data_IF_058374593629
#
_entry.id   IF_058374593629
#
_cell.length_a   1.000
_cell.length_b   1.000
_cell.length_c   1.000
_cell.angle_alpha   90.00
_cell.angle_beta   90.00
_cell.angle_gamma   90.00
#
_symmetry.space_group_name_H-M   'P 1'
#
loop_
_entity.id
_entity.type
_entity.pdbx_description
1 polymer ?
#
# COMPACT_ATOMS: atom_id res chain seq x y z
N UNK A 1 -19.47 -32.91 23.99
CA UNK A 1 -19.86 -31.83 23.61
C UNK A 1 -21.57 -32.55 22.99
N UNK A 2 -21.22 -34.19 23.20
CA UNK A 2 -22.26 -35.00 22.19
C UNK A 2 -23.59 -34.66 23.74
N UNK A 3 -23.45 -34.64 24.91
CA UNK A 3 -24.46 -34.59 26.09
C UNK A 3 -25.40 -33.64 25.49
N UNK A 4 -24.83 -32.59 25.19
CA UNK A 4 -26.22 -31.07 24.94
C UNK A 4 -26.54 -31.31 23.50
N UNK A 5 -26.17 -31.78 22.30
CA UNK A 5 -26.80 -31.94 21.25
C UNK A 5 -27.62 -33.04 21.53
N UNK A 6 -27.07 -33.91 21.87
CA UNK A 6 -28.27 -35.29 22.24
C UNK A 6 -29.90 -35.15 22.99
N UNK A 7 -29.16 -34.51 24.39
CA UNK A 7 -30.59 -34.13 25.07
C UNK A 7 -31.33 -32.63 24.60
N UNK A 8 -31.20 -32.32 23.06
CA UNK A 8 -31.14 -30.80 22.97
C UNK A 8 -31.83 -29.55 24.05
N UNK A 9 -31.10 -29.55 25.30
CA UNK A 9 -30.69 -28.97 26.32
C UNK A 9 -31.77 -27.43 25.98
N UNK A 10 -32.61 -27.18 26.45
CA UNK A 10 -33.86 -25.55 26.52
C UNK A 10 -32.92 -25.09 27.27
N UNK A 11 -33.19 -23.88 27.09
CA UNK A 11 -32.68 -22.50 27.43
C UNK A 11 -32.84 -22.57 29.24
N UNK A 12 -32.07 -22.84 29.88
CA UNK A 12 -31.64 -23.37 31.36
C UNK A 12 -31.03 -24.39 32.04
N UNK A 13 -31.94 -25.30 31.23
CA UNK A 13 -31.02 -26.60 31.77
C UNK A 13 -29.52 -26.97 31.57
N UNK A 14 -28.75 -26.02 30.58
CA UNK A 14 -27.27 -26.19 30.44
C UNK A 14 -27.00 -25.76 31.78
N UNK A 15 -27.23 -25.09 32.86
CA UNK A 15 -26.96 -24.43 33.97
C UNK A 15 -27.24 -25.67 35.09
N UNK A 16 -28.46 -26.06 34.72
CA UNK A 16 -28.31 -27.11 35.74
C UNK A 16 -27.29 -28.17 35.44
N UNK A 17 -27.34 -29.30 34.41
CA UNK A 17 -26.62 -29.85 34.22
C UNK A 17 -24.89 -29.33 34.56
N UNK A 18 -24.36 -27.97 34.48
CA UNK A 18 -23.15 -27.85 34.58
C UNK A 18 -22.67 -28.25 36.50
N UNK A 19 -24.04 -27.60 37.12
CA UNK A 19 -23.98 -27.41 38.45
C UNK A 19 -24.25 -29.08 38.72
N UNK A 20 -24.65 -30.11 38.35
CA UNK A 20 -24.58 -31.27 38.37
C UNK A 20 -23.17 -31.67 38.51
N UNK A 21 -22.38 -31.37 37.55
CA UNK A 21 -21.45 -31.55 37.29
C UNK A 21 -19.80 -31.15 38.38
N UNK A 22 -20.61 -30.08 39.45
CA UNK A 22 -20.11 -29.09 39.92
C UNK A 22 -18.75 -28.27 39.78
N UNK A 23 -19.15 -27.88 38.41
CA UNK A 23 -18.13 -27.19 37.40
C UNK A 23 -18.84 -25.56 37.46
N UNK A 24 -17.70 -24.72 37.55
CA UNK A 24 -18.54 -23.53 37.76
C UNK A 24 -18.84 -22.80 36.29
N UNK A 25 -20.15 -22.13 35.97
CA UNK A 25 -21.04 -21.89 34.52
C UNK A 25 -19.83 -21.46 33.84
N UNK A 26 -18.86 -20.77 33.93
CA UNK A 26 -17.65 -19.50 33.61
C UNK A 26 -16.70 -20.00 33.10
N UNK A 27 -16.59 -21.16 33.75
CA UNK A 27 -15.62 -22.11 33.08
C UNK A 27 -16.31 -23.67 32.43
N UNK A 28 -17.48 -23.62 32.35
CA UNK A 28 -18.23 -24.45 30.82
C UNK A 28 -18.29 -23.75 30.06
N UNK A 29 -18.48 -22.64 30.07
CA UNK A 29 -18.40 -21.52 29.26
C UNK A 29 -16.63 -21.49 28.38
N UNK A 30 -16.16 -21.08 29.32
CA UNK A 30 -14.40 -21.47 28.67
C UNK A 30 -14.34 -22.82 27.90
N UNK A 31 -14.35 -23.85 28.37
CA UNK A 31 -14.45 -25.09 28.11
C UNK A 31 -14.93 -25.49 26.76
N UNK A 32 -16.27 -24.44 26.52
CA UNK A 32 -17.05 -24.93 25.24
C UNK A 32 -16.77 -24.41 24.14
N UNK A 33 -15.94 -22.51 24.57
CA UNK A 33 -15.59 -21.90 23.41
C UNK A 33 -13.97 -22.81 23.12
N UNK A 34 -12.97 -22.83 24.03
CA UNK A 34 -12.30 -23.84 23.61
C UNK A 34 -12.78 -24.93 22.62
N UNK A 35 -13.09 -26.04 23.12
CA UNK A 35 -13.76 -26.93 22.33
C UNK A 35 -14.13 -26.49 20.86
N UNK A 36 -14.65 -25.79 20.86
CA UNK A 36 -15.60 -25.04 19.73
C UNK A 36 -13.97 -24.53 18.65
N UNK A 37 -13.71 -23.57 19.33
CA UNK A 37 -12.26 -23.10 18.30
C UNK A 37 -10.56 -23.66 18.58
N UNK A 38 -10.71 -25.07 19.49
CA UNK A 38 -9.36 -25.78 18.89
C UNK A 38 -9.82 -27.21 19.25
N UNK A 39 -10.19 -27.28 18.04
CA UNK A 39 -10.46 -28.86 18.05
C UNK A 39 -9.33 -30.07 18.50
N UNK A 40 -8.73 -29.58 17.79
CA UNK A 40 -7.22 -30.28 17.34
C UNK A 40 -6.24 -29.45 18.77
N UNK A 41 -6.10 -30.54 19.93
CA UNK A 41 -6.18 -29.90 21.31
C UNK A 41 -4.01 -30.45 21.78
N UNK A 42 -3.44 -30.77 20.75
CA UNK A 42 -2.18 -31.86 21.32
C UNK A 42 -1.15 -30.43 21.66
N UNK A 43 -1.08 -29.46 20.24
CA UNK A 43 -0.34 -28.72 20.73
C UNK A 43 -0.32 -27.54 22.86
N UNK A 44 -1.97 -27.83 22.78
CA UNK A 44 -2.12 -26.73 24.05
C UNK A 44 -2.09 -27.49 25.66
N UNK A 45 -2.43 -28.91 25.64
CA UNK A 45 -2.63 -29.87 26.49
C UNK A 45 -1.85 -29.46 27.56
N UNK A 46 -0.52 -28.93 27.52
CA UNK A 46 0.19 -28.17 29.03
C UNK A 46 -0.94 -27.10 29.51
N UNK A 47 -1.32 -26.42 28.50
CA UNK A 47 -1.95 -24.58 28.81
C UNK A 47 -3.20 -25.37 29.85
N UNK A 48 -3.24 -24.52 30.89
CA UNK A 48 -4.28 -24.38 31.79
C UNK A 48 -5.78 -23.58 31.33
N UNK A 49 -6.92 -23.97 31.61
CA UNK A 49 -8.05 -23.35 31.11
C UNK A 49 -8.32 -22.15 30.56
N UNK A 50 -7.96 -21.06 31.53
CA UNK A 50 -7.77 -19.25 31.40
C UNK A 50 -6.51 -19.27 30.07
N UNK A 51 -5.35 -19.91 29.95
CA UNK A 51 -4.96 -19.81 28.54
C UNK A 51 -5.25 -20.30 27.51
N UNK A 52 -5.65 -21.44 27.63
CA UNK A 52 -6.74 -22.12 26.53
C UNK A 52 -7.53 -21.16 26.12
N UNK A 53 -8.83 -20.25 26.70
CA UNK A 53 -9.16 -19.83 26.90
C UNK A 53 -9.21 -18.41 26.13
N UNK A 54 -8.14 -18.04 26.51
CA UNK A 54 -7.36 -16.91 25.60
C UNK A 54 -6.64 -16.91 23.98
N UNK A 55 -6.20 -18.07 24.14
CA UNK A 55 -5.92 -18.70 22.71
C UNK A 55 -6.80 -18.97 22.04
N UNK A 56 -8.31 -19.25 22.64
CA UNK A 56 -9.48 -20.08 21.48
C UNK A 56 -9.88 -18.36 21.36
N UNK A 57 -9.83 -17.33 21.96
CA UNK A 57 -10.57 -16.09 21.56
C UNK A 57 -9.66 -15.50 20.74
N UNK A 58 -8.51 -15.83 20.15
CA UNK A 58 -7.07 -14.91 19.48
C UNK A 58 -7.45 -15.44 18.23
N UNK A 59 -7.35 -14.81 17.00
CA UNK A 59 -7.64 -15.06 15.55
C UNK A 59 -7.02 -15.84 15.36
N UNK A 60 -7.64 -16.82 14.19
CA UNK A 60 -6.74 -18.20 14.51
C UNK A 60 -4.86 -17.93 13.47
N UNK A 61 -4.77 -16.51 12.62
CA UNK A 61 -3.78 -16.30 12.29
C UNK A 61 -2.58 -16.20 13.33
N UNK A 62 -3.32 -15.66 14.44
CA UNK A 62 -2.32 -14.91 15.42
C UNK A 62 -2.15 -16.20 16.18
N UNK A 63 -2.47 -17.50 16.54
CA UNK A 63 -2.61 -18.10 17.58
C UNK A 63 -1.14 -19.20 17.28
N UNK A 64 -0.78 -19.45 15.94
CA UNK A 64 0.28 -20.27 15.19
C UNK A 64 1.79 -19.10 15.18
N UNK A 65 1.44 -17.96 15.02
CA UNK A 65 2.19 -16.71 14.89
C UNK A 65 2.97 -17.00 15.54
N UNK A 66 4.80 -16.37 15.66
CA UNK A 66 5.37 -15.69 16.56
C UNK A 66 5.10 -14.68 17.25
N UNK A 67 5.28 -13.82 18.24
CA UNK A 67 4.86 -12.54 19.03
C UNK A 67 6.44 -12.43 19.94
N UNK A 68 6.45 -11.15 19.68
CA UNK A 68 7.28 -10.25 20.85
C UNK A 68 6.55 -10.06 21.66
N UNK A 69 7.22 -10.44 23.24
CA UNK A 69 6.21 -10.38 24.56
C UNK A 69 6.84 -9.26 25.13
N UNK A 70 6.36 -8.76 26.30
CA UNK A 70 6.79 -7.24 26.59
C UNK A 70 8.14 -7.84 27.11
N UNK A 71 8.96 -8.68 27.38
CA UNK A 71 10.26 -8.74 27.79
C UNK A 71 11.02 -8.94 27.14
N UNK A 72 10.32 -8.57 25.26
CA UNK A 72 11.29 -9.08 23.82
C UNK A 72 11.92 -10.23 23.81
N UNK A 73 11.06 -11.28 24.34
CA UNK A 73 11.56 -12.51 23.51
C UNK A 73 10.30 -12.66 22.81
N UNK A 74 10.89 -13.41 21.74
CA UNK A 74 9.92 -14.20 20.50
C UNK A 74 8.99 -15.39 20.97
N UNK A 75 8.36 -15.75 21.00
CA UNK A 75 7.30 -16.78 21.69
C UNK A 75 6.04 -16.96 20.81
N UNK A 76 5.87 -18.01 20.64
CA UNK A 76 4.16 -18.70 20.38
C UNK A 76 3.17 -18.22 21.33
N UNK A 77 1.79 -18.36 21.01
CA UNK A 77 0.87 -18.56 21.68
C UNK A 77 0.67 -19.58 22.88
N UNK A 78 1.30 -20.56 22.27
CA UNK A 78 1.53 -22.22 23.48
C UNK A 78 2.51 -21.77 24.27
N UNK A 79 3.65 -20.81 24.42
CA UNK A 79 4.65 -21.09 25.06
C UNK A 79 4.57 -19.38 26.14
N UNK A 80 3.25 -18.31 25.45
CA UNK A 80 3.45 -17.92 26.36
C UNK A 80 2.32 -17.92 27.83
N UNK A 81 2.97 -16.94 28.63
CA UNK A 81 1.73 -16.86 29.97
C UNK A 81 0.62 -16.11 30.17
N UNK A 82 -0.08 -16.44 30.98
CA UNK A 82 -1.61 -15.83 30.66
C UNK A 82 -1.86 -14.20 30.36
N UNK A 83 -0.57 -13.80 31.29
CA UNK A 83 0.00 -12.33 31.91
C UNK A 83 0.04 -11.49 30.17
N UNK A 84 1.10 -12.45 29.24
CA UNK A 84 1.95 -12.12 28.28
C UNK A 84 0.22 -12.51 26.93
N UNK A 85 -0.46 -13.71 26.87
CA UNK A 85 -1.93 -13.62 26.13
C UNK A 85 -2.42 -12.53 26.66
N UNK A 86 -2.81 -11.69 27.71
CA UNK A 86 -4.20 -10.47 27.79
C UNK A 86 -3.19 -9.64 27.20
N UNK A 87 -1.66 -9.37 27.53
CA UNK A 87 -1.18 -8.23 27.13
C UNK A 87 -1.67 -8.22 25.35
N UNK A 88 -1.24 -9.38 24.97
CA UNK A 88 -1.20 -9.43 22.97
C UNK A 88 -2.46 -9.33 22.97
N UNK A 89 -3.54 -9.82 23.76
CA UNK A 89 -5.20 -9.54 23.14
C UNK A 89 -5.36 -7.97 23.19
N UNK A 90 -4.57 -7.51 24.25
CA UNK A 90 -5.03 -6.04 24.28
C UNK A 90 -4.45 -5.45 22.85
N UNK A 91 -2.90 -5.61 22.73
CA UNK A 91 -2.27 -5.08 21.62
C UNK A 91 -3.07 -4.94 20.89
N UNK A 92 -3.75 -5.87 20.26
CA UNK A 92 -4.71 -6.72 19.06
C UNK A 92 -5.61 -5.39 18.92
N UNK A 93 -6.40 -5.59 20.28
CA UNK A 93 -7.30 -4.86 19.79
C UNK A 93 -7.39 -3.29 19.83
N UNK A 94 -6.59 -3.10 20.52
CA UNK A 94 -6.22 -1.51 20.05
C UNK A 94 -5.67 -0.67 18.72
N UNK A 95 -4.81 -1.76 17.92
CA UNK A 95 -4.48 -1.70 16.38
C UNK A 95 -5.75 -1.96 15.92
N UNK A 96 -6.83 -2.81 16.17
CA UNK A 96 -7.60 -2.89 15.52
C UNK A 96 -8.94 -1.66 15.29
N UNK A 97 -9.23 -0.72 16.75
CA UNK A 97 -9.49 0.50 16.62
C UNK A 97 -8.54 1.52 15.78
N UNK A 98 -7.22 1.60 16.08
CA UNK A 98 -6.79 2.53 15.05
C UNK A 98 -6.94 2.09 13.87
N UNK A 99 -6.52 1.23 13.73
CA UNK A 99 -7.45 0.90 12.28
C UNK A 99 -8.90 1.22 11.70
N UNK A 100 -9.55 1.13 12.43
CA UNK A 100 -11.03 1.33 12.18
C UNK A 100 -11.29 2.60 12.14
N UNK A 101 -10.62 3.83 12.58
CA UNK A 101 -10.37 4.85 13.16
C UNK A 101 -9.47 5.68 12.07
N UNK A 102 -8.73 4.82 11.25
CA UNK A 102 -8.12 5.05 10.04
C UNK A 102 -8.82 5.52 8.96
N UNK A 103 -9.72 3.99 8.71
CA UNK A 103 -10.86 3.68 8.01
C UNK A 103 -11.35 5.06 7.57
N UNK A 104 -12.01 5.39 9.31
CA UNK A 104 -13.22 6.65 9.35
C UNK A 104 -12.64 7.57 8.65
N UNK A 105 -11.61 8.07 9.51
CA UNK A 105 -11.18 9.46 8.80
C UNK A 105 -10.62 9.04 7.19
N UNK A 106 -10.13 8.07 6.03
CA UNK A 106 -9.66 7.69 5.01
C UNK A 106 -10.86 8.64 4.15
N UNK A 107 -12.06 7.39 4.83
CA UNK A 107 -13.71 7.92 4.43
C UNK A 107 -14.04 8.88 3.88
N UNK A 108 -14.35 9.62 5.06
CA UNK A 108 -14.42 10.96 5.25
C UNK A 108 -13.74 11.84 3.89
N UNK A 109 -12.29 11.85 4.04
CA UNK A 109 -11.75 12.17 2.99
C UNK A 109 -11.98 12.52 1.78
N UNK A 110 -12.25 10.77 1.24
CA UNK A 110 -12.65 10.48 0.09
C UNK A 110 -14.42 11.29 -0.54
N UNK A 111 -15.20 10.97 0.92
CA UNK A 111 -16.41 11.84 0.76
C UNK A 111 -16.73 13.29 0.39
N UNK A 112 -15.35 13.93 1.17
CA UNK A 112 -15.44 15.37 0.79
C UNK A 112 -14.48 15.74 -0.12
N UNK A 113 -13.45 14.69 -0.73
CA UNK A 113 -12.80 15.09 -2.52
C UNK A 113 -14.35 15.01 -2.96
N UNK A 114 -14.87 14.18 -3.21
CA UNK A 114 -15.94 13.45 -4.10
C UNK A 114 -16.92 14.59 -4.39
N UNK A 115 -17.08 15.69 -3.36
CA UNK A 115 -18.05 16.65 -3.17
C UNK A 115 -17.40 17.53 -3.79
N UNK A 116 -16.16 18.04 -4.01
CA UNK A 116 -15.32 19.40 -4.89
C UNK A 116 -15.70 18.88 -6.22
N UNK A 117 -16.24 20.29 -6.63
CA UNK A 117 -16.14 20.54 -7.86
C UNK A 117 -14.65 20.07 -8.83
N UNK A 118 -14.75 19.47 -9.82
CA UNK A 118 -13.39 19.08 -10.22
C UNK A 118 -12.67 20.68 -10.96
N UNK A 119 -11.17 20.34 -10.28
CA UNK A 119 -10.35 21.48 -10.39
C UNK A 119 -10.08 21.54 -11.87
N UNK A 120 -10.55 22.44 -13.26
CA UNK A 120 -10.26 22.97 -14.25
C UNK A 120 -8.87 23.27 -14.87
N UNK A 121 -8.10 22.45 -14.57
CA UNK A 121 -6.57 22.81 -15.05
C UNK A 121 -6.19 23.42 -16.21
N UNK A 122 -6.92 24.40 -16.45
CA UNK A 122 -6.34 24.97 -18.31
C UNK A 122 -4.60 24.94 -18.50
N UNK A 123 -4.54 23.60 -18.72
CA UNK A 123 -2.77 23.76 -19.53
C UNK A 123 -2.97 24.64 -20.45
N UNK A 124 -2.00 25.87 -20.54
CA UNK A 124 -1.90 26.62 -22.04
C UNK A 124 -1.22 25.59 -22.92
N UNK A 125 -1.24 25.16 -23.74
CA UNK A 125 -0.73 24.34 -24.75
C UNK A 125 0.09 25.40 -25.44
N UNK A 126 1.32 26.11 -25.00
CA UNK A 126 2.27 26.93 -26.12
C UNK A 126 2.24 25.83 -27.51
N UNK A 127 1.56 26.49 -28.08
CA UNK A 127 2.01 25.90 -29.74
C UNK A 127 2.91 26.98 -30.29
N UNK A 128 4.01 26.30 -30.33
CA UNK A 128 4.91 26.70 -31.10
C UNK A 128 4.93 27.01 -32.39
N UNK A 129 3.98 27.75 -33.29
CA UNK A 129 3.53 28.20 -34.53
C UNK A 129 4.94 28.58 -35.41
N UNK A 130 4.94 27.67 -36.18
CA UNK A 130 6.37 27.92 -36.92
C UNK A 130 5.90 29.23 -38.13
N UNK A 131 6.46 30.13 -38.10
CA UNK A 131 6.11 31.64 -39.22
C UNK A 131 5.81 31.12 -40.33
N UNK A 132 4.79 31.25 -41.44
CA UNK A 132 4.35 30.61 -42.19
C UNK A 132 5.31 31.38 -43.32
N UNK A 133 6.33 32.03 -43.06
CA UNK A 133 6.74 32.54 -44.05
C UNK A 133 8.62 31.96 -43.69
N UNK A 134 8.51 31.15 -42.89
CA UNK A 134 9.78 30.48 -42.37
C UNK A 134 10.67 29.56 -43.93
N UNK A 135 8.96 28.70 -44.55
CA UNK A 135 9.62 27.88 -45.79
C UNK A 135 10.58 29.37 -46.67
N UNK A 136 9.42 29.71 -47.08
CA UNK A 136 9.89 31.12 -48.33
C UNK A 136 11.39 31.75 -48.03
N UNK A 137 11.41 31.86 -46.18
CA UNK A 137 12.71 32.70 -46.16
C UNK A 137 14.10 31.61 -45.98
N UNK A 138 13.77 30.33 -45.98
CA UNK A 138 14.93 29.40 -46.22
C UNK A 138 15.69 29.34 -47.62
N UNK A 139 14.11 29.06 -48.49
CA UNK A 139 14.61 29.02 -50.02
C UNK A 139 15.31 30.21 -50.31
N UNK A 140 14.91 31.39 -50.16
CA UNK A 140 15.68 33.00 -50.65
C UNK A 140 17.15 32.98 -49.96
N UNK A 141 17.65 32.59 -48.55
CA UNK A 141 18.39 32.22 -48.08
C UNK A 141 19.74 31.38 -48.74
N UNK A 142 18.91 30.27 -49.20
CA UNK A 142 19.67 29.34 -50.04
C UNK A 142 19.90 30.34 -51.57
N UNK A 143 19.11 30.88 -52.33
CA UNK A 143 19.24 31.34 -53.22
C UNK A 143 20.40 32.39 -53.61
N UNK A 144 20.67 33.02 -52.03
CA UNK A 144 21.33 34.11 -51.72
C UNK A 144 22.86 33.66 -51.28
N UNK A 145 22.80 32.84 -50.70
CA UNK A 145 24.10 31.89 -50.56
C UNK A 145 24.95 31.61 -52.29
N UNK A 146 24.07 30.65 -52.64
CA UNK A 146 24.22 30.57 -54.21
C UNK A 146 24.87 31.56 -54.86
N UNK A 147 24.19 32.22 -55.02
CA UNK A 147 24.74 33.84 -55.59
C UNK A 147 25.76 34.40 -54.90
N UNK A 148 25.79 34.75 -53.93
CA UNK A 148 27.30 35.05 -52.96
C UNK A 148 28.77 34.41 -53.24
N UNK A 149 28.36 32.48 -53.67
CA UNK A 149 29.19 31.60 -53.98
C UNK A 149 29.85 32.57 -55.26
N UNK A 150 28.59 32.32 -56.35
CA UNK A 150 29.22 32.62 -57.80
C UNK A 150 29.75 33.90 -57.97
N UNK A 151 29.37 34.51 -57.36
CA UNK A 151 30.15 36.25 -57.25
C UNK A 151 31.66 35.81 -56.91
N UNK A 152 31.99 34.95 -55.35
CA UNK A 152 33.31 35.09 -54.95
C UNK A 152 33.79 34.04 -56.05
N UNK A 153 33.66 33.35 -56.78
CA UNK A 153 34.43 32.44 -57.93
C UNK A 153 34.60 33.46 -59.00
N UNK A 154 33.79 33.94 -59.54
CA UNK A 154 33.83 35.12 -60.50
C UNK A 154 34.85 35.91 -60.04
N UNK A 155 34.54 37.07 -59.15
CA UNK A 155 35.90 37.74 -58.09
C UNK A 155 37.14 36.77 -58.54
N UNK A 156 37.22 35.95 -57.66
CA UNK A 156 38.57 34.80 -58.22
C UNK A 156 39.23 34.74 -59.23
N UNK A 157 37.66 33.89 -60.56
CA UNK A 157 38.22 33.85 -61.61
C UNK A 157 38.70 35.74 -62.55
N UNK A 158 37.99 36.33 -61.89
CA UNK A 158 39.20 38.00 -62.52
C UNK A 158 40.10 38.43 -61.97
N UNK A 159 40.46 37.81 -60.51
CA UNK A 159 41.52 38.20 -59.80
C UNK A 159 42.95 37.70 -60.45
N UNK A 160 42.51 36.02 -61.15
CA UNK A 160 43.02 34.95 -61.83
C UNK A 160 43.93 35.26 -62.93
N UNK A 161 42.49 36.19 -63.76
CA UNK A 161 42.66 36.81 -65.37
C UNK A 161 43.18 38.48 -64.84
N UNK A 162 43.47 39.12 -64.13
CA UNK A 162 44.49 39.96 -64.34
C UNK A 162 45.81 39.84 -64.62
N UNK A 163 46.44 40.12 -65.58
CA UNK A 163 48.15 40.19 -65.31
C UNK A 163 48.40 41.03 -64.69
N UNK A 164 49.44 41.04 -63.72
CA UNK A 164 50.35 41.89 -63.38
C UNK A 164 51.08 42.27 -64.28
N UNK A 165 50.74 43.30 -65.37
CA UNK A 165 51.57 43.64 -66.26
C UNK A 165 51.54 45.40 -65.91
N UNK A 166 52.35 45.98 -65.47
CA UNK A 166 52.49 47.37 -65.43
C UNK A 166 53.16 48.07 -66.92
N UNK A 167 53.35 49.19 -66.66
CA UNK A 167 53.68 49.87 -67.25
C UNK A 167 54.66 51.25 -66.97
N UNK A 168 55.87 51.25 -66.53
CA UNK A 168 56.35 52.71 -66.56
C UNK A 168 56.43 53.57 -68.11
N UNK A 169 55.55 54.53 -67.91
CA UNK A 169 56.35 55.73 -68.85
C UNK A 169 56.42 56.88 -68.26
N UNK A 170 57.53 57.44 -67.90
CA UNK A 170 58.36 58.90 -67.84
C UNK A 170 57.61 60.06 -66.96
#
# INVERSE_FOLDING_TARGET
>A
MNYVKENELVHGEFIEWVNSLRMDRRDAYKFMQVAKQLPNDGTFRHLENTALYLVATLPEEERTKEHVTSKGEPKKTDEMTVKELQELKQKLKQKLKQKDEQINNLSDVITEMNNQEPKIVEKEVVIEKIPNDYASNQIENKQLRERLNELEGNLSTIAQRTPRNGRKVL
#
